data_IF_943110844901
#
_entry.id   IF_943110844901
#
_cell.length_a   1.000
_cell.length_b   1.000
_cell.length_c   1.000
_cell.angle_alpha   90.00
_cell.angle_beta   90.00
_cell.angle_gamma   90.00
#
_symmetry.space_group_name_H-M   'P 1'
#
loop_
_entity.id
_entity.type
_entity.pdbx_description
1 polymer ?
#
# COMPACT_ATOMS: atom_id res chain seq x y z
N UNK A 1 7.42 -10.55 -3.54
CA UNK A 1 5.75 -10.92 -2.56
C UNK A 1 5.53 -9.76 -1.56
N UNK A 2 4.69 -8.97 -1.67
CA UNK A 2 4.24 -8.04 -1.23
C UNK A 2 5.06 -7.95 0.44
N UNK A 3 5.47 -7.67 1.11
CA UNK A 3 5.65 -7.48 2.32
C UNK A 3 4.93 -6.85 3.12
N UNK A 4 4.14 -7.69 3.11
CA UNK A 4 2.80 -7.43 4.15
C UNK A 4 3.07 -7.45 5.48
N UNK A 5 3.26 -6.15 6.61
CA UNK A 5 3.47 -6.15 7.67
C UNK A 5 3.45 -7.10 8.70
N UNK A 6 3.89 -7.91 9.72
CA UNK A 6 2.30 -8.25 10.67
C UNK A 6 1.49 -7.40 11.40
N UNK A 7 2.13 -5.95 11.46
CA UNK A 7 2.01 -5.08 12.15
C UNK A 7 0.26 -4.43 11.52
N UNK A 8 0.66 -4.20 10.08
CA UNK A 8 -0.44 -4.30 9.32
C UNK A 8 -2.00 -5.03 9.25
N UNK A 9 -1.78 -6.42 9.56
CA UNK A 9 -2.61 -7.06 9.54
C UNK A 9 -2.96 -7.73 10.94
N UNK A 10 -1.95 -7.35 11.88
CA UNK A 10 -2.68 -6.89 13.65
C UNK A 10 -3.91 -5.80 13.57
N UNK A 11 -3.42 -4.61 13.17
CA UNK A 11 -3.85 -3.58 12.57
C UNK A 11 -5.53 -3.87 12.25
N UNK A 12 -5.38 -4.50 10.64
CA UNK A 12 -6.56 -5.01 9.95
C UNK A 12 -7.23 -5.46 11.15
N UNK A 13 -6.93 -6.41 11.87
CA UNK A 13 -8.04 -7.56 12.43
C UNK A 13 -8.40 -7.02 13.75
N UNK A 14 -7.30 -6.08 14.18
CA UNK A 14 -8.45 -4.92 15.70
C UNK A 14 -9.41 -4.65 14.53
N UNK A 15 -9.36 -3.80 13.75
CA UNK A 15 -10.18 -3.19 13.05
C UNK A 15 -11.63 -3.97 13.04
N UNK A 16 -11.45 -4.98 12.42
CA UNK A 16 -12.25 -5.93 11.95
C UNK A 16 -13.37 -6.58 13.31
N UNK A 17 -12.41 -6.51 14.05
CA UNK A 17 -12.52 -7.16 15.71
C UNK A 17 -14.09 -5.97 16.08
N UNK A 18 -13.17 -4.38 15.94
CA UNK A 18 -14.56 -3.05 16.40
C UNK A 18 -15.58 -2.77 15.68
N UNK A 19 -15.09 -3.36 14.15
CA UNK A 19 -17.12 -3.31 13.38
C UNK A 19 -17.66 -4.12 14.31
N UNK A 20 -17.04 -5.90 14.26
CA UNK A 20 -17.77 -6.75 14.67
C UNK A 20 -18.51 -6.41 15.64
N UNK A 21 -18.37 -5.56 16.64
CA UNK A 21 -18.78 -5.11 18.18
C UNK A 21 -19.56 -4.12 17.97
N UNK A 22 -19.39 -3.07 17.36
CA UNK A 22 -20.42 -2.06 16.13
C UNK A 22 -21.52 -2.42 15.78
N UNK A 23 -21.01 -3.54 14.86
CA UNK A 23 -21.72 -4.35 14.08
C UNK A 23 -23.52 -5.08 15.11
N UNK A 24 -22.80 -5.71 16.13
CA UNK A 24 -23.49 -6.50 17.26
C UNK A 24 -24.09 -5.23 18.16
N UNK A 25 -23.49 -4.36 18.47
CA UNK A 25 -23.59 -3.12 19.42
C UNK A 25 -25.64 -2.18 18.58
N UNK A 26 -25.28 -2.68 17.32
CA UNK A 26 -26.51 -1.74 16.39
C UNK A 26 -27.22 -3.00 16.09
N UNK A 27 -27.39 -4.06 16.54
CA UNK A 27 -28.80 -5.34 16.43
C UNK A 27 -28.30 -5.68 14.86
N UNK A 28 -27.00 -5.50 14.05
CA UNK A 28 -27.25 -6.04 12.87
C UNK A 28 -27.34 -7.25 12.82
N UNK A 29 -27.86 -7.76 11.42
CA UNK A 29 -28.55 -9.16 11.42
C UNK A 29 -27.44 -10.03 10.96
N UNK A 30 -26.22 -9.56 10.45
CA UNK A 30 -24.69 -10.31 10.44
C UNK A 30 -23.74 -9.53 10.71
N UNK A 31 -23.44 -9.53 11.57
CA UNK A 31 -22.14 -8.97 12.43
C UNK A 31 -20.48 -9.38 11.88
N UNK A 32 -21.03 -10.85 11.79
CA UNK A 32 -20.06 -11.53 11.58
C UNK A 32 -19.70 -11.36 9.81
N UNK A 33 -20.30 -10.91 8.88
CA UNK A 33 -20.41 -10.64 7.71
C UNK A 33 -19.35 -9.18 7.30
N UNK A 34 -20.44 -8.40 8.55
CA UNK A 34 -19.92 -6.73 8.71
C UNK A 34 -18.08 -6.69 8.59
N UNK A 35 -17.87 -7.41 9.87
CA UNK A 35 -16.21 -7.29 10.46
C UNK A 35 -15.40 -8.25 9.04
N UNK A 36 -15.82 -9.58 8.33
CA UNK A 36 -15.10 -10.45 7.43
C UNK A 36 -14.88 -8.93 6.28
N UNK A 37 -15.94 -9.00 6.06
CA UNK A 37 -16.34 -7.51 4.53
C UNK A 37 -15.02 -6.67 4.82
N UNK A 38 -15.22 -6.38 5.78
CA UNK A 38 -14.40 -4.90 6.26
C UNK A 38 -12.60 -5.62 6.19
N UNK A 39 -12.21 -6.71 6.56
CA UNK A 39 -10.68 -7.37 6.85
C UNK A 39 -10.69 -7.48 5.36
N UNK A 40 -12.05 -7.73 4.67
CA UNK A 40 -11.44 -8.65 3.53
C UNK A 40 -11.04 -7.36 2.13
N UNK A 41 -11.96 -6.23 2.04
CA UNK A 41 -11.87 -5.19 1.71
C UNK A 41 -10.41 -4.57 1.52
N UNK A 42 -10.12 -4.11 3.51
CA UNK A 42 -8.85 -3.50 3.31
C UNK A 42 -7.44 -4.21 3.24
N UNK A 43 -7.93 -6.11 3.24
CA UNK A 43 -7.03 -6.68 2.74
C UNK A 43 -6.29 -6.25 1.17
N UNK A 44 -7.37 -6.48 0.07
CA UNK A 44 -7.45 -6.41 -1.28
C UNK A 44 -7.06 -5.13 -1.61
N UNK A 45 -7.31 -3.74 -0.73
CA UNK A 45 -6.93 -1.83 -0.80
C UNK A 45 -5.36 -2.14 -0.41
N UNK A 46 -5.10 -3.28 0.51
CA UNK A 46 -3.21 -3.03 1.13
C UNK A 46 -2.45 -3.75 -0.40
N UNK A 47 -3.19 -4.65 -1.12
CA UNK A 47 -2.77 -5.17 -1.92
C UNK A 47 -2.42 -4.76 -3.18
N UNK A 48 -3.27 -3.67 -3.78
CA UNK A 48 -3.24 -2.28 -4.28
C UNK A 48 -2.87 -1.19 -4.69
N UNK A 49 -2.67 -0.76 -3.13
CA UNK A 49 -1.53 0.44 -2.83
C UNK A 49 0.08 -0.24 -2.61
N UNK A 50 0.14 -1.22 -2.35
CA UNK A 50 2.00 -1.80 -2.23
C UNK A 50 2.29 -2.08 -3.42
N UNK A 51 1.26 -2.48 -4.84
CA UNK A 51 1.47 -2.33 -6.43
C UNK A 51 1.86 -1.48 -7.00
N UNK A 52 0.84 -0.40 -6.47
CA UNK A 52 0.98 1.13 -7.57
C UNK A 52 2.20 1.79 -6.70
N UNK A 53 2.61 2.14 -5.30
CA UNK A 53 3.49 2.34 -4.78
C UNK A 53 4.84 1.99 -5.07
N UNK A 54 4.87 0.24 -5.25
CA UNK A 54 5.86 -0.21 -6.13
C UNK A 54 6.35 -0.05 -7.55
N UNK A 55 4.94 0.50 -8.35
CA UNK A 55 5.14 0.60 -9.67
C UNK A 55 5.58 2.11 -9.41
N UNK A 56 4.83 2.75 -8.49
CA UNK A 56 5.41 4.59 -8.50
C UNK A 56 7.30 4.63 -8.08
N UNK A 57 7.93 3.81 -7.40
CA UNK A 57 9.08 4.03 -7.01
C UNK A 57 10.04 3.06 -8.18
N UNK A 58 9.46 1.84 -8.54
CA UNK A 58 10.49 1.97 -9.83
C UNK A 58 10.72 2.96 -10.47
N UNK A 59 9.17 3.22 -11.31
CA UNK A 59 9.00 4.55 -12.39
C UNK A 59 9.88 5.63 -11.63
N UNK A 60 9.96 6.40 -10.83
CA UNK A 60 10.47 7.26 -9.99
C UNK A 60 11.99 7.13 -10.12
N UNK A 61 12.76 5.89 -9.83
CA UNK A 61 14.53 5.40 -9.91
C UNK A 61 14.79 5.44 -11.50
N UNK A 62 13.73 5.02 -12.47
CA UNK A 62 13.99 5.20 -13.97
C UNK A 62 14.12 6.75 -14.50
N UNK A 63 13.37 7.23 -13.70
CA UNK A 63 13.47 9.00 -13.70
C UNK A 63 14.88 9.39 -13.59
N UNK A 64 14.80 9.05 -12.21
CA UNK A 64 16.29 9.40 -11.44
C UNK A 64 17.33 8.94 -11.93
N UNK A 65 18.21 8.17 -12.66
CA UNK A 65 18.65 7.58 -13.17
C UNK A 65 18.77 8.32 -14.55
N UNK A 66 17.68 8.43 -15.47
CA UNK A 66 17.58 8.91 -16.53
C UNK A 66 18.72 10.66 -16.47
N UNK A 67 17.55 11.08 -15.19
CA UNK A 67 18.21 12.46 -14.97
C UNK A 67 19.34 12.65 -14.47
N UNK A 68 20.11 11.50 -13.84
CA UNK A 68 21.42 11.60 -13.50
C UNK A 68 22.14 11.62 -14.56
N UNK A 69 21.87 10.49 -15.23
CA UNK A 69 22.69 10.40 -16.94
C UNK A 69 22.36 11.83 -17.79
N UNK A 70 21.63 12.37 -17.94
CA UNK A 70 21.55 13.74 -18.74
C UNK A 70 22.57 14.74 -18.30
N UNK A 71 22.68 14.61 -16.40
CA UNK A 71 23.34 15.59 -15.77
C UNK A 71 24.81 15.25 -16.32
N UNK A 72 25.53 14.22 -16.16
CA UNK A 72 26.57 13.99 -16.64
C UNK A 72 27.16 14.06 -17.77
N UNK A 73 26.43 13.75 -18.94
CA UNK A 73 26.35 13.73 -20.21
C UNK A 73 26.86 15.08 -20.59
N UNK A 74 25.88 15.97 -19.87
CA UNK A 74 25.50 17.28 -20.04
C UNK A 74 27.15 18.44 -19.44
N UNK A 75 27.88 17.42 -18.48
CA UNK A 75 29.16 17.60 -18.59
C UNK A 75 29.99 16.98 -19.34
N UNK A 76 30.21 17.56 -20.89
CA UNK A 76 30.83 17.32 -22.08
C UNK A 76 32.31 18.18 -21.26
N UNK A 77 33.76 17.83 -20.82
CA UNK A 77 34.81 18.71 -20.51
C UNK A 77 34.52 18.98 -21.68
N UNK A 78 34.70 20.56 -20.96
CA UNK A 78 35.14 21.90 -21.77
C UNK A 78 37.06 21.99 -20.91
N UNK A 79 37.26 21.27 -21.96
CA UNK A 79 38.68 21.34 -21.96
C UNK A 79 39.10 20.51 -23.88
N UNK A 80 38.86 21.47 -24.36
CA UNK A 80 39.76 21.40 -25.65
C UNK A 80 39.84 22.62 -26.11
#
# INVERSE_FOLDING_TARGET
>A
MPAISLLFLAIQFLISIVVYYLAKKYDSPSPSLAGGLVFLLGFALILVLDTVIGLFVVQSLIIFIYLLRLRFDRNPSVSA
#
